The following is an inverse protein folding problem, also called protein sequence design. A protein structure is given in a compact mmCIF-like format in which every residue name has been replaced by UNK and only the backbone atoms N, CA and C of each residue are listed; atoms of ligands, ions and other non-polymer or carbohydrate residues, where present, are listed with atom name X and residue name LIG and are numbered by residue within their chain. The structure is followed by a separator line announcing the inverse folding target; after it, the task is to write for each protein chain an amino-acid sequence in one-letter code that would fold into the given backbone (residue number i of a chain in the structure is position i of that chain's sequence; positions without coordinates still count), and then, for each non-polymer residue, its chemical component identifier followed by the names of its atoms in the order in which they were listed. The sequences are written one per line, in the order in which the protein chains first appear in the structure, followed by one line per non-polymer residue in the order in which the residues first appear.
data_IF_822603240104
#
_entry.id   IF_822603240104
#
_cell.length_a   1.000
_cell.length_b   1.000
_cell.length_c   1.000
_cell.angle_alpha   90.00
_cell.angle_beta   90.00
_cell.angle_gamma   90.00
#
_symmetry.space_group_name_H-M   'P 1'
#
loop_
_entity.id
_entity.type
_entity.pdbx_description
1 polymer ?
#
# COMPACT_ATOMS: atom_id res chain seq x y z
N UNK A 1 12.62 -2.57 -3.98
CA UNK A 1 10.99 -3.17 -3.53
C UNK A 1 11.10 -4.50 -3.43
N UNK A 2 10.60 -5.61 -4.02
CA UNK A 2 10.86 -6.89 -3.65
C UNK A 2 11.35 -7.48 -2.52
N UNK A 3 13.24 -7.01 -2.55
CA UNK A 3 13.58 -7.40 -1.53
C UNK A 3 13.40 -6.56 -0.06
N UNK A 4 12.64 -5.27 -0.47
CA UNK A 4 12.13 -4.54 1.05
C UNK A 4 10.70 -5.30 1.70
N UNK A 5 9.64 -5.83 0.13
CA UNK A 5 8.57 -6.76 1.10
C UNK A 5 9.08 -7.64 1.49
N UNK A 6 10.13 -8.53 1.60
CA UNK A 6 10.50 -9.57 1.68
C UNK A 6 11.17 -9.48 3.15
N UNK A 7 11.80 -8.69 3.34
CA UNK A 7 12.02 -8.14 4.54
C UNK A 7 11.02 -7.54 5.71
N UNK A 8 10.14 -7.04 5.01
CA UNK A 8 9.01 -6.37 6.08
C UNK A 8 7.94 -7.53 5.89
N UNK A 9 7.86 -8.50 5.36
CA UNK A 9 6.94 -9.80 5.67
C UNK A 9 7.58 -10.98 6.02
N UNK A 10 8.85 -10.45 6.88
CA UNK A 10 9.62 -11.69 6.94
C UNK A 10 9.87 -13.20 6.36
N UNK A 11 9.69 -13.19 4.99
CA UNK A 11 9.38 -14.09 4.19
C UNK A 11 10.60 -14.88 3.94
N UNK A 12 10.90 -16.38 4.16
CA UNK A 12 11.61 -17.30 4.34
C UNK A 12 12.00 -17.46 2.43
N UNK A 13 12.76 -18.11 2.12
CA UNK A 13 13.44 -18.63 0.91
C UNK A 13 12.33 -19.83 0.50
N UNK A 14 11.82 -20.20 1.68
CA UNK A 14 10.46 -21.21 0.70
C UNK A 14 9.53 -20.67 0.55
N UNK A 15 8.82 -19.99 1.27
CA UNK A 15 7.92 -18.22 0.71
C UNK A 15 8.12 -17.56 -0.57
N UNK A 16 9.48 -17.05 -0.70
CA UNK A 16 9.59 -16.45 -2.10
C UNK A 16 9.98 -17.40 -3.39
N UNK A 17 10.15 -18.97 -2.69
CA UNK A 17 10.41 -19.35 -4.27
C UNK A 17 8.57 -19.69 -4.61
N UNK A 18 7.83 -20.34 -3.78
CA UNK A 18 6.38 -20.29 -4.45
C UNK A 18 5.76 -18.88 -4.66
N UNK A 19 6.54 -17.69 -4.41
CA UNK A 19 5.61 -16.63 -4.80
C UNK A 19 6.17 -16.76 -6.23
N UNK A 20 7.59 -17.26 -6.46
CA UNK A 20 8.06 -17.14 -8.15
C UNK A 20 7.27 -17.92 -8.52
N UNK A 21 7.20 -18.98 -8.65
CA UNK A 21 6.81 -19.80 -9.30
C UNK A 21 5.12 -19.80 -9.60
N UNK A 22 4.37 -19.27 -8.74
CA UNK A 22 3.61 -18.65 -8.88
C UNK A 22 3.07 -17.30 -9.76
N UNK A 23 4.32 -17.40 -10.49
CA UNK A 23 4.36 -15.71 -10.97
C UNK A 23 4.15 -14.69 -10.60
N UNK A 24 4.17 -14.14 -9.57
CA UNK A 24 3.38 -12.75 -8.63
C UNK A 24 4.56 -11.50 -9.21
N UNK A 25 5.93 -12.15 -9.63
CA UNK A 25 7.03 -11.33 -9.81
C UNK A 25 6.79 -10.74 -11.68
N UNK A 26 6.07 -11.70 -12.20
CA UNK A 26 6.57 -11.93 -13.49
C UNK A 26 5.46 -10.74 -14.63
N UNK A 27 5.92 -9.75 -15.41
CA UNK A 27 4.91 -9.08 -15.81
C UNK A 27 3.77 -9.99 -16.16
N UNK A 28 2.79 -9.59 -16.30
CA UNK A 28 1.39 -9.95 -16.82
C UNK A 28 0.81 -8.91 -17.91
N UNK A 29 0.18 -9.54 -18.79
CA UNK A 29 -0.39 -8.55 -19.87
C UNK A 29 -1.81 -7.75 -18.87
N UNK A 30 -1.65 -6.39 -19.12
CA UNK A 30 -3.07 -5.62 -18.76
C UNK A 30 -3.84 -5.63 -19.83
N UNK A 31 -4.72 -6.33 -20.11
CA UNK A 31 -5.76 -6.40 -20.96
C UNK A 31 -6.93 -5.00 -20.86
N UNK A 32 -7.05 -4.61 -21.81
CA UNK A 32 -8.83 -3.19 -21.74
C UNK A 32 -9.93 -3.75 -21.16
N UNK A 33 -10.26 -4.82 -21.34
CA UNK A 33 -11.31 -5.84 -20.48
C UNK A 33 -10.86 -5.97 -18.51
N UNK A 34 -9.38 -6.04 -18.43
CA UNK A 34 -9.08 -5.98 -16.83
C UNK A 34 -8.85 -4.83 -16.20
N UNK A 35 -8.88 -4.13 -17.05
CA UNK A 35 -8.56 -2.30 -16.36
C UNK A 35 -10.12 -2.02 -16.41
N UNK A 36 -10.90 -1.88 -17.33
CA UNK A 36 -12.24 -1.81 -17.14
C UNK A 36 -13.05 -2.43 -16.09
N UNK A 37 -12.54 -3.97 -15.62
CA UNK A 37 -13.20 -4.21 -14.66
C UNK A 37 -12.83 -4.03 -13.22
N UNK A 38 -11.40 -3.39 -12.95
CA UNK A 38 -11.20 -3.03 -11.96
C UNK A 38 -11.29 -1.26 -11.69
N UNK A 39 -12.13 -1.05 -13.14
CA UNK A 39 -12.30 0.53 -12.94
C UNK A 39 -13.26 0.70 -12.26
N UNK A 40 -14.25 -0.15 -13.31
CA UNK A 40 -15.73 -0.01 -12.50
C UNK A 40 -16.12 -0.42 -10.79
N UNK A 41 -15.49 -1.02 -10.40
CA UNK A 41 -15.21 -1.02 -8.93
C UNK A 41 -14.92 0.08 -7.94
N UNK A 42 -14.56 1.07 -8.85
CA UNK A 42 -13.56 2.41 -7.90
C UNK A 42 -14.53 3.28 -8.51
N UNK A 43 -14.69 3.85 -9.78
CA UNK A 43 -15.66 4.68 -10.22
C UNK A 43 -16.80 4.21 -10.89
N UNK A 44 -17.84 4.87 -11.31
CA UNK A 44 -18.43 4.45 -12.43
C UNK A 44 -18.12 4.82 -13.75
N UNK A 45 -18.28 3.39 -14.69
CA UNK A 45 -18.44 3.70 -15.96
C UNK A 45 -18.03 4.87 -16.37
N UNK A 46 -17.55 6.05 -17.08
CA UNK A 46 -17.79 7.32 -17.51
C UNK A 46 -18.51 6.85 -19.02
N UNK A 47 -20.00 7.66 -19.35
CA UNK A 47 -20.17 7.59 -20.51
C UNK A 47 -18.88 7.77 -21.32
N UNK A 48 -17.74 9.00 -21.07
CA UNK A 48 -16.48 9.59 -21.81
C UNK A 48 -15.96 8.61 -22.15
N UNK A 49 -15.59 7.69 -21.85
CA UNK A 49 -14.00 6.62 -21.58
C UNK A 49 -13.55 6.64 -22.74
N UNK A 50 -14.22 7.88 -24.28
CA UNK A 50 -12.97 8.33 -24.77
C UNK A 50 -12.50 9.46 -24.77
N UNK A 51 -12.97 10.30 -23.77
CA UNK A 51 -12.08 11.56 -22.97
C UNK A 51 -11.00 10.91 -22.00
N UNK A 52 -9.72 11.05 -23.04
CA UNK A 52 -8.79 10.86 -21.40
C UNK A 52 -8.49 11.42 -20.76
N UNK A 53 -9.09 12.74 -20.31
CA UNK A 53 -9.33 13.56 -18.61
C UNK A 53 -9.78 12.38 -17.76
N UNK A 54 -10.85 11.87 -18.41
CA UNK A 54 -11.82 10.67 -17.39
C UNK A 54 -11.07 9.42 -17.22
N UNK A 55 -10.33 8.84 -18.11
CA UNK A 55 -9.56 8.05 -17.94
C UNK A 55 -8.57 7.73 -16.99
N UNK A 56 -7.90 9.42 -17.06
CA UNK A 56 -6.95 9.70 -16.18
C UNK A 56 -6.95 9.64 -14.90
N UNK A 57 -8.35 10.73 -14.36
CA UNK A 57 -9.03 10.40 -13.03
C UNK A 57 -9.21 8.96 -12.49
N UNK A 58 -9.98 8.37 -13.49
CA UNK A 58 -10.30 6.72 -12.64
C UNK A 58 -8.80 6.61 -12.45
N UNK A 59 -7.61 6.61 -13.20
CA UNK A 59 -6.50 5.56 -12.68
C UNK A 59 -5.82 6.35 -11.58
N UNK A 60 -6.15 7.72 -11.36
CA UNK A 60 -5.40 8.32 -10.36
C UNK A 60 -6.37 7.81 -8.82
N UNK A 61 -7.99 7.75 -8.97
CA UNK A 61 -8.60 6.99 -8.23
C UNK A 61 -7.87 5.49 -7.39
N UNK A 62 -8.10 4.74 -8.23
CA UNK A 62 -7.37 3.80 -8.10
C UNK A 62 -5.96 3.81 -7.83
N UNK A 63 -5.08 4.00 -8.22
CA UNK A 63 -3.69 4.25 -7.72
C UNK A 63 -3.62 4.98 -5.97
N UNK A 64 -4.35 6.10 -5.81
CA UNK A 64 -4.36 6.52 -4.55
C UNK A 64 -5.09 5.13 -3.79
N UNK A 65 -6.07 4.31 -3.99
CA UNK A 65 -6.50 3.58 -3.20
C UNK A 65 -5.26 1.93 -2.97
N UNK A 66 -5.00 2.02 -4.30
CA UNK A 66 -3.50 0.67 -4.11
C UNK A 66 -2.61 1.06 -3.42
N UNK A 67 -2.09 2.31 -3.44
CA UNK A 67 -1.22 2.99 -1.95
C UNK A 67 -1.23 2.94 -0.76
N UNK A 68 -2.51 3.06 -0.29
CA UNK A 68 -3.06 3.52 0.78
C UNK A 68 -3.48 2.06 1.47
N UNK A 69 -3.54 0.64 0.23
CA UNK A 69 -3.84 -0.72 0.72
C UNK A 69 -2.46 -0.86 0.88
N UNK A 70 -1.17 -0.68 -0.30
CA UNK A 70 -0.28 -1.45 -0.18
C UNK A 70 0.67 -0.87 1.37
N UNK A 71 0.07 0.60 1.64
CA UNK A 71 0.81 1.04 3.13
C UNK A 71 0.35 0.42 4.07
N UNK A 72 -1.06 -0.20 3.96
CA UNK A 72 -1.78 -0.89 5.28
C UNK A 72 -1.25 -2.52 5.11
N UNK A 73 -1.01 -3.09 3.91
CA UNK A 73 -0.23 -4.30 4.28
C UNK A 73 0.84 -4.33 4.66
N UNK A 74 2.16 -3.35 4.27
CA UNK A 74 3.35 -2.78 4.65
C UNK A 74 3.41 -2.81 6.29
N UNK A 75 2.51 -2.09 6.84
CA UNK A 75 2.29 -1.71 8.38
C UNK A 75 1.85 -2.65 8.62
N UNK A 76 0.94 -3.63 8.44
CA UNK A 76 0.52 -4.89 8.79
C UNK A 76 1.64 -5.84 9.44
N UNK A 77 2.21 -5.90 8.24
CA UNK A 77 3.10 -7.11 8.28
C UNK A 77 4.62 -6.66 8.54
N UNK A 78 5.09 -5.59 9.16
CA UNK A 78 6.06 -5.12 10.14
C UNK A 78 5.21 -5.53 11.52
N UNK A 79 4.14 -5.12 11.97
CA UNK A 79 3.61 -5.33 13.60
C UNK A 79 3.39 -6.63 13.19
N UNK A 80 3.06 -7.37 12.13
CA UNK A 80 2.50 -8.92 13.00
C UNK A 80 4.24 -9.87 12.75
N UNK A 81 4.92 -9.64 11.83
CA UNK A 81 5.83 -10.60 11.33
C UNK A 81 7.10 -10.46 11.38
N UNK A 82 7.31 -9.13 11.77
CA UNK A 82 9.03 -8.66 12.13
C UNK A 82 8.67 -7.84 13.80
N UNK A 83 8.62 -8.83 14.58
CA UNK A 83 9.52 -8.64 16.02
C UNK A 83 10.85 -8.29 16.68
N UNK A 84 11.11 -8.40 15.94
CA UNK A 84 12.78 -8.19 16.05
C UNK A 84 13.71 -7.48 15.54
N UNK A 85 12.65 -6.45 14.47
CA UNK A 85 12.94 -5.24 13.25
C UNK A 85 12.81 -3.99 14.05
N UNK A 86 14.09 -2.73 14.23
CA UNK A 86 13.86 -2.15 15.35
C UNK A 86 13.54 -0.87 15.07
N UNK A 87 13.43 -0.30 13.79
CA UNK A 87 12.28 0.53 13.09
C UNK A 87 12.01 -0.19 11.50
N UNK A 88 11.03 0.06 11.42
CA UNK A 88 10.28 -0.95 9.78
C UNK A 88 9.96 0.33 8.59
N UNK A 89 9.81 1.69 9.85
CA UNK A 89 9.13 2.80 8.75
C UNK A 89 10.41 3.49 7.63
N UNK A 90 11.36 3.26 7.25
CA UNK A 90 12.02 3.68 6.37
C UNK A 90 12.37 2.93 5.74
N UNK A 91 12.00 1.64 5.40
CA UNK A 91 11.56 0.39 4.16
C UNK A 91 10.32 0.69 4.01
N UNK A 92 9.57 0.72 5.29
CA UNK A 92 8.18 1.24 4.41
C UNK A 92 7.76 2.70 3.37
N UNK A 93 8.40 3.36 4.33
CA UNK A 93 8.74 4.71 3.21
C UNK A 93 9.52 4.42 1.52
N UNK A 94 10.44 4.36 1.67
CA UNK A 94 11.29 3.72 0.32
C UNK A 94 10.36 2.98 -0.04
N UNK A 95 9.38 1.43 0.31
CA UNK A 95 8.72 1.45 -0.79
C UNK A 95 7.90 1.89 -1.20
N UNK A 96 6.95 2.73 -0.46
CA UNK A 96 6.23 3.59 -1.06
C UNK A 96 6.71 4.39 -2.23
N UNK A 97 7.56 5.36 -1.93
CA UNK A 97 8.13 5.80 -2.75
C UNK A 97 8.53 5.37 -4.10
N UNK A 98 9.41 4.01 -3.70
CA UNK A 98 9.42 3.42 -4.93
C UNK A 98 7.97 2.84 -6.18
N UNK A 99 6.83 2.68 -4.90
CA UNK A 99 5.77 2.40 -5.84
C UNK A 99 5.02 3.30 -7.38
N UNK A 100 5.55 4.72 -5.90
CA UNK A 100 5.11 5.75 -6.80
C UNK A 100 5.57 6.33 -7.78
N UNK A 101 6.92 5.99 -8.38
CA UNK A 101 7.80 5.86 -9.39
C UNK A 101 7.38 5.35 -10.63
N UNK A 102 6.64 4.09 -10.12
CA UNK A 102 5.87 3.13 -11.18
C UNK A 102 4.87 3.82 -11.91
N UNK A 103 4.07 4.78 -10.84
CA UNK A 103 2.81 5.85 -11.18
C UNK A 103 3.16 6.95 -11.61
N UNK A 104 4.97 6.82 -12.06
CA UNK A 104 5.44 8.29 -12.24
C UNK A 104 4.58 9.56 -12.03
N UNK A 105 4.64 9.28 -10.27
CA UNK A 105 4.00 10.35 -9.53
C UNK A 105 5.73 10.95 -8.62
N UNK A 106 5.87 12.27 -8.16
CA UNK A 106 6.76 12.44 -7.50
C UNK A 106 6.74 11.69 -6.01
N UNK A 107 7.78 11.33 -6.27
CA UNK A 107 7.31 9.66 -5.02
C UNK A 107 7.46 10.56 -3.40
N UNK A 108 8.08 12.06 -2.57
CA UNK A 108 7.51 12.27 -1.70
C UNK A 108 6.20 13.03 -1.77
N UNK A 109 5.29 13.48 -2.59
CA UNK A 109 4.29 13.96 -2.30
C UNK A 109 3.36 12.45 -2.26
N UNK A 110 3.96 11.93 -2.93
CA UNK A 110 2.90 10.25 -3.06
C UNK A 110 3.27 9.78 -1.70
N UNK A 111 4.62 9.73 -1.37
CA UNK A 111 4.45 9.14 0.36
C UNK A 111 3.47 9.64 1.15
N UNK A 112 3.77 11.24 1.03
CA UNK A 112 2.95 11.98 2.11
C UNK A 112 1.05 12.11 2.11
N UNK A 113 0.76 11.90 0.69
CA UNK A 113 -0.23 11.41 0.38
C UNK A 113 -0.79 10.01 0.55
N UNK A 114 -0.02 9.34 0.88
CA UNK A 114 -0.68 8.05 0.77
C UNK A 114 -0.89 7.84 2.03
N UNK A 115 0.55 8.68 3.20
CA UNK A 115 0.14 8.53 4.63
C UNK A 115 -0.85 9.16 5.35
N UNK A 116 -1.19 9.79 4.46
CA UNK A 116 -2.77 10.81 5.37
C UNK A 116 -3.94 9.91 4.90
N UNK A 117 -3.87 9.42 3.56
CA UNK A 117 -4.89 8.40 3.55
C UNK A 117 -5.04 7.37 4.15
N UNK A 118 -3.91 7.08 4.39
CA UNK A 118 -3.97 5.35 5.35
C UNK A 118 -4.40 5.87 6.36
N UNK A 119 -3.61 6.98 7.17
CA UNK A 119 -3.72 7.35 8.70
C UNK A 119 -5.55 7.47 9.29
N UNK A 120 -6.64 8.24 7.92
CA UNK A 120 -7.94 8.18 7.37
C UNK A 120 -8.91 7.35 7.41
N UNK A 121 -8.21 6.31 6.60
CA UNK A 121 -9.08 5.06 5.97
C UNK A 121 -9.08 4.03 6.82
N UNK A 122 -7.41 3.80 6.93
CA UNK A 122 -7.49 2.32 8.09
C UNK A 122 -7.12 2.45 9.23
N UNK A 123 -6.52 3.16 9.67
CA UNK A 123 -6.06 3.56 11.31
C UNK A 123 -6.98 3.58 12.24
N UNK A 124 -8.60 4.32 11.80
CA UNK A 124 -9.56 4.55 12.48
C UNK A 124 -10.06 2.89 12.69
N UNK A 125 -10.11 2.42 12.06
CA UNK A 125 -10.57 0.90 12.02
C UNK A 125 -9.99 -0.09 13.08
N UNK A 126 -8.76 0.47 13.23
CA UNK A 126 -8.34 -0.65 14.62
C UNK A 126 -7.93 0.20 15.80
N UNK A 127 -8.23 1.90 16.03
CA UNK A 127 -7.73 2.37 17.22
C UNK A 127 -9.13 2.90 17.73
N UNK A 128 -10.34 2.56 17.24
CA UNK A 128 -11.21 2.77 17.95
C UNK A 128 -11.96 2.44 18.85
N UNK A 129 -12.19 2.96 20.07
CA UNK A 129 -12.76 1.92 20.82
C UNK A 129 -13.22 0.98 20.50
N UNK A 130 -14.37 0.98 19.47
CA UNK A 130 -16.03 -0.17 19.45
C UNK A 130 -15.06 -1.28 18.69
N UNK A 131 -13.36 -1.40 18.19
CA UNK A 131 -12.68 -2.36 17.67
C UNK A 131 -12.51 -3.33 18.31
N UNK A 132 -12.69 -4.82 17.64
CA UNK A 132 -11.74 -5.68 18.81
C UNK A 132 -10.37 -5.94 18.77
N UNK A 133 -9.88 -4.54 18.64
CA UNK A 133 -8.18 -4.72 18.39
C UNK A 133 -7.41 -4.88 20.01
N UNK A 134 -6.86 -5.82 20.11
CA UNK A 134 -5.84 -6.03 21.57
C UNK A 134 -5.34 -4.42 21.83
N UNK A 135 -4.78 -4.05 23.31
CA UNK A 135 -4.15 -2.98 23.81
C UNK A 135 -2.47 -3.09 22.98
N UNK A 136 -2.10 -3.91 23.05
CA UNK A 136 -0.57 -3.75 22.13
C UNK A 136 -0.90 -3.81 20.66
N UNK A 137 -1.51 -4.35 19.78
CA UNK A 137 -1.62 -4.04 18.38
C UNK A 137 -2.11 -2.31 17.91
N UNK A 138 -3.27 -1.76 19.55
CA UNK A 138 -3.22 -0.45 18.95
C UNK A 138 -1.99 0.54 19.63
N UNK A 139 -1.40 -0.12 20.48
CA UNK A 139 -0.01 0.78 21.04
C UNK A 139 0.79 0.18 19.97
N UNK A 140 1.46 -0.82 19.20
CA UNK A 140 2.07 -0.76 18.45
C UNK A 140 1.71 -0.19 16.71
N UNK A 141 0.61 0.05 16.59
CA UNK A 141 -0.46 0.95 15.11
C UNK A 141 0.23 2.27 15.33
N UNK A 142 0.35 3.07 16.73
CA UNK A 142 0.69 4.53 17.01
C UNK A 142 1.80 4.72 17.27
N UNK A 143 2.64 3.73 17.64
CA UNK A 143 4.18 3.70 17.51
C UNK A 143 4.70 4.10 16.04
N UNK A 144 4.31 3.03 15.16
CA UNK A 144 4.74 3.04 14.00
C UNK A 144 4.19 4.28 12.57
N UNK A 145 2.78 4.68 13.29
CA UNK A 145 1.92 5.63 12.67
C UNK A 145 3.00 7.23 13.24
N UNK A 146 3.58 7.25 14.22
CA UNK A 146 4.08 8.42 14.96
C UNK A 146 5.88 8.51 14.34
N UNK A 147 6.54 7.25 13.95
CA UNK A 147 7.67 7.74 13.19
C UNK A 147 7.07 7.14 11.75
N UNK A 148 6.51 6.81 11.01
CA UNK A 148 6.17 7.36 9.33
C UNK A 148 5.67 8.54 9.52
N UNK A 149 5.26 9.46 10.50
CA UNK A 149 4.73 10.72 10.78
C UNK A 149 6.12 11.35 10.67
N UNK A 150 7.32 11.58 11.70
CA UNK A 150 8.20 11.65 11.80
C UNK A 150 9.29 11.55 10.28
N UNK A 151 9.33 10.97 9.68
CA UNK A 151 9.90 10.54 7.96
C UNK A 151 9.23 11.56 6.80
N UNK A 152 7.95 11.38 7.62
CA UNK A 152 6.73 12.07 6.02
C UNK A 152 6.66 13.65 5.84
N UNK A 153 6.87 14.19 7.35
CA UNK A 153 6.78 15.70 7.60
C UNK A 153 7.99 16.25 7.44
#
# INVERSE_FOLDING_TARGET
MALDIQKIGNFDSTTMAILDELGWYHDHEITVPSLLLWSGGIEEFSPQLGNAESVQRMLRAGSDLQMARLLHALVGAAIFRNETMESPAPIIVDTVRNAANLLRIDPNDAARLTFRMWRTAFLPSILMPSTHASVTTRKLYRELALELEDLLN
#
